data_IF_279770884063
#
_entry.id   IF_279770884063
#
_cell.length_a   1.000
_cell.length_b   1.000
_cell.length_c   1.000
_cell.angle_alpha   90.00
_cell.angle_beta   90.00
_cell.angle_gamma   90.00
#
_symmetry.space_group_name_H-M   'P 1'
#
loop_
_entity.id
_entity.type
_entity.pdbx_description
1 polymer ?
#
# COMPACT_ATOMS: atom_id res chain seq x y z
N UNK A 1 -0.79 -11.13 -18.94
CA UNK A 1 -1.01 -10.72 -19.06
C UNK A 1 -2.57 -10.54 -18.90
N UNK A 2 -3.27 -10.19 -17.60
CA UNK A 2 -4.57 -10.16 -18.00
C UNK A 2 -5.06 -8.74 -17.33
N UNK A 3 -6.40 -8.47 -17.81
CA UNK A 3 -7.13 -7.28 -17.36
C UNK A 3 -7.78 -7.60 -15.90
N UNK A 4 -7.38 -6.45 -15.19
CA UNK A 4 -7.98 -6.28 -13.47
C UNK A 4 -8.58 -5.06 -13.18
N UNK A 5 -9.86 -5.59 -12.62
CA UNK A 5 -10.26 -4.26 -11.74
C UNK A 5 -9.99 -4.65 -10.22
N UNK A 6 -9.49 -3.37 -9.95
CA UNK A 6 -9.72 -3.02 -8.35
C UNK A 6 -10.45 -1.84 -8.15
N UNK A 7 -11.09 -2.70 -6.87
CA UNK A 7 -12.51 -1.65 -6.32
C UNK A 7 -11.92 -1.56 -4.68
N UNK A 8 -11.84 0.24 -4.68
CA UNK A 8 -11.61 0.53 -3.81
C UNK A 8 -9.89 1.31 -3.96
N UNK A 9 -9.61 2.61 -3.74
CA UNK A 9 -8.29 3.10 -4.23
C UNK A 9 -7.98 3.67 -2.53
N UNK A 10 -8.04 2.79 -1.59
CA UNK A 10 -7.36 2.91 -0.24
C UNK A 10 -6.13 2.33 -0.18
N UNK A 11 -5.29 2.64 0.64
CA UNK A 11 -3.54 1.78 0.60
C UNK A 11 -3.95 0.65 0.06
N UNK A 12 -4.34 -0.57 0.35
CA UNK A 12 -4.36 -1.73 -0.25
C UNK A 12 -4.63 -2.01 -1.38
N UNK A 13 -5.66 -1.06 -2.24
CA UNK A 13 -6.12 -0.91 -3.27
C UNK A 13 -5.46 -0.38 -4.36
N UNK A 14 -4.55 0.98 -3.55
CA UNK A 14 -3.61 1.58 -4.50
C UNK A 14 -2.04 0.56 -4.72
N UNK A 15 -2.11 -0.23 -4.09
CA UNK A 15 -0.46 -0.94 -3.83
C UNK A 15 -0.89 -2.38 -4.45
N UNK A 16 -2.00 -2.92 -3.92
CA UNK A 16 -1.82 -3.79 -5.47
C UNK A 16 -2.40 -3.62 -6.38
N UNK A 17 -2.67 -2.50 -6.92
CA UNK A 17 -2.66 -1.82 -8.56
C UNK A 17 -1.67 -1.57 -8.79
N UNK A 18 -0.67 -1.06 -7.91
CA UNK A 18 0.85 -0.80 -8.25
C UNK A 18 1.54 -1.93 -8.79
N UNK A 19 1.22 -3.07 -7.97
CA UNK A 19 1.84 -4.31 -7.92
C UNK A 19 1.40 -5.19 -9.02
N UNK A 20 0.44 -4.99 -9.67
CA UNK A 20 -0.44 -5.40 -10.18
C UNK A 20 0.21 -5.00 -11.73
N UNK A 21 0.26 -3.60 -12.13
CA UNK A 21 0.48 -3.05 -12.90
C UNK A 21 2.41 -3.28 -13.39
N UNK A 22 3.42 -3.08 -12.12
CA UNK A 22 4.59 -3.28 -12.16
C UNK A 22 4.91 -4.92 -12.75
N UNK A 23 3.65 -6.02 -12.79
CA UNK A 23 3.90 -7.23 -13.03
C UNK A 23 3.49 -7.73 -14.54
N UNK A 24 2.92 -6.48 -15.16
CA UNK A 24 2.50 -6.28 -16.57
C UNK A 24 0.68 -6.91 -16.64
N UNK A 25 0.05 -6.38 -15.49
CA UNK A 25 -1.41 -6.41 -16.04
C UNK A 25 -1.76 -5.00 -16.58
N UNK A 26 -3.06 -5.15 -17.05
CA UNK A 26 -3.98 -4.13 -17.30
C UNK A 26 -5.05 -3.67 -15.64
N UNK A 27 -4.70 -2.73 -15.80
CA UNK A 27 -5.41 -2.43 -14.46
C UNK A 27 -5.99 -1.13 -14.45
N UNK A 28 -7.72 -1.20 -13.80
CA UNK A 28 -8.56 -0.55 -13.56
C UNK A 28 -8.78 -0.37 -12.29
N UNK A 29 -8.36 1.10 -11.68
CA UNK A 29 -8.29 1.26 -10.02
C UNK A 29 -9.93 1.98 -10.10
N UNK A 30 -10.59 1.94 -9.57
CA UNK A 30 -12.06 2.42 -8.86
C UNK A 30 -11.82 2.94 -7.39
N UNK A 31 -12.48 3.95 -7.60
CA UNK A 31 -13.17 4.41 -6.10
C UNK A 31 -14.40 5.22 -6.06
N UNK A 32 -15.46 5.43 -4.98
CA UNK A 32 -16.59 6.64 -4.86
C UNK A 32 -15.95 8.23 -5.09
N UNK A 33 -14.66 8.31 -4.72
CA UNK A 33 -13.85 9.47 -4.29
C UNK A 33 -14.41 10.58 -3.51
N UNK A 34 -14.16 11.86 -3.31
CA UNK A 34 -12.24 12.03 -3.73
C UNK A 34 -11.51 11.53 -3.61
N UNK A 35 -10.15 11.49 -4.08
CA UNK A 35 -9.18 10.99 -3.24
C UNK A 35 -7.73 11.61 -2.88
N UNK A 36 -7.61 11.72 -1.90
CA UNK A 36 -8.11 10.68 -0.58
C UNK A 36 -9.10 10.51 -0.20
N UNK A 37 -10.20 9.86 -0.04
CA UNK A 37 -11.66 9.52 -0.03
C UNK A 37 -11.83 9.86 1.99
N UNK A 38 -12.57 11.01 1.90
CA UNK A 38 -12.49 11.52 3.17
C UNK A 38 -13.26 10.87 4.64
N UNK A 39 -13.56 9.24 4.21
CA UNK A 39 -13.92 8.65 4.94
C UNK A 39 -12.95 6.85 5.36
N UNK A 40 -12.03 7.18 4.49
CA UNK A 40 -10.85 6.54 4.16
C UNK A 40 -10.27 5.95 5.28
N UNK A 41 -9.83 4.58 6.31
CA UNK A 41 -9.00 4.83 6.84
C UNK A 41 -7.83 5.13 7.09
N UNK A 42 -7.21 5.48 5.48
CA UNK A 42 -6.03 6.04 5.34
C UNK A 42 -5.45 7.58 4.95
N UNK A 43 -6.40 7.84 5.56
CA UNK A 43 -7.05 9.98 5.54
C UNK A 43 -5.67 10.26 6.47
N UNK A 44 -5.21 9.54 7.60
CA UNK A 44 -4.51 10.26 8.57
C UNK A 44 -3.18 10.71 7.89
N UNK A 45 -2.18 11.48 8.86
CA UNK A 45 -0.86 11.98 8.16
C UNK A 45 0.32 11.00 8.57
N UNK A 46 -0.10 10.22 9.59
CA UNK A 46 0.85 8.87 10.13
C UNK A 46 0.14 8.11 10.74
N UNK A 47 0.68 6.72 10.26
CA UNK A 47 0.36 5.28 10.80
C UNK A 47 1.79 4.76 11.42
N UNK A 48 1.25 4.18 12.40
CA UNK A 48 2.72 3.82 13.40
C UNK A 48 2.64 2.18 12.40
N UNK A 49 4.13 1.61 12.00
CA UNK A 49 4.57 0.77 12.12
C UNK A 49 5.59 -0.45 12.83
N UNK A 50 5.34 -1.50 12.94
CA UNK A 50 5.81 -2.50 14.33
C UNK A 50 5.92 -3.37 13.12
N UNK A 51 7.39 -4.02 13.86
CA UNK A 51 7.45 -5.69 13.57
C UNK A 51 7.27 -6.38 14.31
N UNK A 52 7.32 -6.07 15.63
CA UNK A 52 7.30 -6.87 17.09
C UNK A 52 5.59 -7.27 17.26
N UNK A 53 5.40 -8.73 16.62
CA UNK A 53 4.06 -9.04 16.66
C UNK A 53 4.26 -10.12 17.86
N UNK A 54 5.59 -10.37 18.72
CA UNK A 54 5.33 -11.44 19.57
C UNK A 54 5.17 -13.13 18.99
N UNK A 55 4.20 -13.83 19.09
CA UNK A 55 4.23 -15.15 18.92
C UNK A 55 4.31 -15.19 17.70
N UNK A 56 3.40 -14.13 16.48
CA UNK A 56 2.98 -14.38 15.48
C UNK A 56 3.67 -14.05 13.94
N UNK A 57 4.82 -15.14 14.08
CA UNK A 57 6.04 -15.10 12.90
C UNK A 57 5.08 -14.87 11.55
N UNK A 58 4.06 -15.21 11.30
CA UNK A 58 3.78 -15.03 9.65
C UNK A 58 3.94 -13.28 9.98
N UNK A 59 3.03 -12.61 10.73
CA UNK A 59 2.93 -11.08 10.68
C UNK A 59 4.06 -10.35 10.93
N UNK A 60 5.22 -11.22 11.19
CA UNK A 60 6.49 -10.16 11.66
C UNK A 60 7.03 -10.50 10.46
N UNK A 61 7.08 -11.49 9.89
CA UNK A 61 8.22 -11.99 8.62
C UNK A 61 7.44 -10.48 7.15
N UNK A 62 5.96 -10.85 7.04
CA UNK A 62 4.88 -9.77 6.80
C UNK A 62 5.68 -8.20 6.95
N UNK A 63 5.65 -7.64 8.49
CA UNK A 63 5.78 -6.61 8.48
C UNK A 63 7.42 -6.14 8.30
N UNK A 64 8.23 -7.11 8.19
CA UNK A 64 9.77 -7.07 7.93
C UNK A 64 9.95 -6.82 6.20
N UNK A 65 9.26 -7.40 5.93
CA UNK A 65 8.87 -7.21 4.12
C UNK A 65 8.34 -5.87 3.92
N UNK A 66 7.08 -5.67 4.54
CA UNK A 66 6.79 -4.85 4.01
C UNK A 66 7.55 -3.19 4.78
N UNK A 67 8.07 -3.16 5.27
CA UNK A 67 9.04 -2.04 6.02
C UNK A 67 10.05 -1.44 4.60
N UNK A 68 10.30 -2.68 4.36
CA UNK A 68 11.87 -2.46 3.68
C UNK A 68 10.83 -1.85 2.35
N UNK A 69 9.41 -2.14 1.89
CA UNK A 69 9.11 -1.73 0.74
C UNK A 69 9.11 0.01 0.86
N UNK A 70 8.33 0.63 2.22
CA UNK A 70 7.56 1.94 2.49
C UNK A 70 8.97 2.42 2.31
N UNK A 71 10.07 2.32 3.09
CA UNK A 71 11.26 2.48 2.43
C UNK A 71 12.05 3.10 1.28
N UNK A 72 11.67 2.15 0.36
CA UNK A 72 12.00 2.07 -1.21
C UNK A 72 11.04 3.14 -1.74
N UNK A 73 9.98 3.22 -1.45
CA UNK A 73 9.03 4.09 -1.63
C UNK A 73 9.40 5.78 -1.36
N UNK A 74 9.73 5.48 -0.36
CA UNK A 74 10.11 7.28 0.26
C UNK A 74 10.89 7.83 -0.22
N UNK A 75 11.97 6.87 -0.54
CA UNK A 75 13.14 7.41 -1.58
C UNK A 75 12.96 7.91 -3.01
N UNK A 76 11.84 6.63 -3.45
CA UNK A 76 11.13 6.84 -4.72
C UNK A 76 10.53 8.20 -4.91
N UNK A 77 9.56 8.84 -3.96
CA UNK A 77 8.27 9.23 -3.89
C UNK A 77 9.30 11.18 -3.69
N UNK A 78 10.40 10.99 -2.98
CA UNK A 78 10.79 12.18 -2.69
C UNK A 78 10.69 12.64 -1.29
N UNK A 79 9.91 11.97 -0.69
CA UNK A 79 9.78 11.76 1.02
C UNK A 79 10.66 11.72 2.09
N UNK A 80 11.93 12.09 1.96
CA UNK A 80 13.10 12.05 2.91
C UNK A 80 12.34 11.74 3.99
N UNK A 81 12.08 10.37 5.27
CA UNK A 81 11.45 10.52 6.36
C UNK A 81 11.80 10.96 7.25
N UNK A 82 11.81 12.22 8.03
CA UNK A 82 11.51 12.90 8.89
C UNK A 82 12.08 11.71 10.44
#
# INVERSE_FOLDING_TARGET
MSRTIVVGAGINGVTAAIELKKRGHEVVLIDPGPLPHPLAASTDISKAVRAAYGADEDYTALAERSIKLWRQWNQEFGTESA
#
